data_IF_588635472989
#
_entry.id   IF_588635472989
#
_cell.length_a   1.000
_cell.length_b   1.000
_cell.length_c   1.000
_cell.angle_alpha   90.00
_cell.angle_beta   90.00
_cell.angle_gamma   90.00
#
_symmetry.space_group_name_H-M   'P 1'
#
loop_
_entity.id
_entity.type
_entity.pdbx_description
1 polymer ?
#
# COMPACT_ATOMS: atom_id res chain seq x y z
N UNK A 1 -1.79 -4.74 19.49
CA UNK A 1 -2.15 -4.18 18.56
C UNK A 1 -2.99 -3.92 17.03
N UNK A 2 -3.76 -3.05 17.25
CA UNK A 2 -4.83 -3.14 15.88
C UNK A 2 -3.82 -3.01 14.67
N UNK A 3 -4.32 -3.77 13.43
CA UNK A 3 -3.51 -3.89 12.27
C UNK A 3 -4.05 -2.34 11.64
N UNK A 4 -3.16 -1.91 10.50
CA UNK A 4 -3.16 -1.10 9.82
C UNK A 4 -4.13 -1.45 8.51
N UNK A 5 -4.43 -0.46 7.79
CA UNK A 5 -5.13 -1.20 6.13
C UNK A 5 -4.26 -1.27 5.69
N UNK A 6 -2.87 -1.21 5.30
CA UNK A 6 -1.90 -2.21 4.62
C UNK A 6 -1.81 -3.85 5.56
N UNK A 7 -1.89 -3.99 6.60
CA UNK A 7 -1.72 -4.99 7.41
C UNK A 7 -2.97 -6.09 7.21
N UNK A 8 -4.04 -5.23 7.14
CA UNK A 8 -5.39 -5.83 6.82
C UNK A 8 -5.34 -6.60 5.44
N UNK A 9 -5.16 -5.61 4.25
CA UNK A 9 -4.81 -5.91 3.12
C UNK A 9 -3.89 -7.36 2.92
N UNK A 10 -2.48 -7.38 3.79
CA UNK A 10 -1.94 -8.20 3.61
C UNK A 10 -2.51 -9.47 4.18
N UNK A 11 -3.39 -9.46 5.38
CA UNK A 11 -3.98 -10.55 6.27
C UNK A 11 -5.26 -11.07 5.25
N UNK A 12 -5.63 -10.26 4.97
CA UNK A 12 -6.90 -10.69 3.87
C UNK A 12 -5.94 -11.53 2.54
N UNK A 13 -5.21 -10.71 2.12
CA UNK A 13 -4.10 -12.16 1.03
C UNK A 13 -3.82 -13.05 1.27
N UNK A 14 -3.30 -13.20 2.56
CA UNK A 14 -2.98 -14.90 3.00
C UNK A 14 -3.80 -15.69 3.02
N UNK A 15 -5.17 -15.03 3.63
CA UNK A 15 -6.38 -15.88 3.83
C UNK A 15 -6.79 -16.48 2.42
N UNK A 16 -7.13 -15.22 1.56
CA UNK A 16 -7.46 -15.84 0.03
C UNK A 16 -6.50 -16.76 -0.58
N UNK A 17 -4.80 -16.77 -0.01
CA UNK A 17 -4.32 -17.57 -0.97
C UNK A 17 -3.71 -18.77 -0.04
N UNK A 18 -4.67 -19.17 1.16
CA UNK A 18 -4.24 -20.09 2.08
C UNK A 18 -2.86 -20.55 2.71
N UNK A 19 -2.37 -18.89 2.94
CA UNK A 19 -0.98 -18.78 3.45
C UNK A 19 -0.94 -18.51 4.87
N UNK A 20 -0.13 -19.05 5.49
CA UNK A 20 0.22 -18.65 6.95
C UNK A 20 0.97 -17.72 6.60
N UNK A 21 1.25 -16.79 7.63
CA UNK A 21 2.24 -15.99 8.31
C UNK A 21 3.70 -16.70 8.65
N UNK A 22 3.42 -17.60 8.99
CA UNK A 22 4.84 -18.50 9.55
C UNK A 22 5.24 -18.68 7.31
N UNK A 23 4.78 -19.38 6.79
CA UNK A 23 5.06 -19.60 5.26
C UNK A 23 5.61 -19.03 4.63
N UNK A 24 4.80 -17.53 4.64
CA UNK A 24 4.90 -16.49 4.30
C UNK A 24 6.60 -15.68 4.63
N UNK A 25 6.76 -15.62 5.95
CA UNK A 25 8.00 -15.07 6.60
C UNK A 25 9.06 -16.23 6.51
N UNK A 26 8.99 -17.30 5.94
CA UNK A 26 10.00 -18.51 5.56
C UNK A 26 10.31 -18.02 4.11
N UNK A 27 9.43 -17.88 3.14
CA UNK A 27 9.35 -17.76 1.97
C UNK A 27 10.40 -16.23 1.76
N UNK A 28 9.84 -14.92 2.61
CA UNK A 28 10.44 -13.86 2.58
C UNK A 28 11.96 -13.60 3.10
N UNK A 29 12.37 -14.71 3.43
CA UNK A 29 13.77 -15.02 4.09
C UNK A 29 13.91 -13.83 5.77
N UNK A 30 12.78 -13.65 6.29
CA UNK A 30 11.89 -13.10 7.61
C UNK A 30 11.87 -13.64 8.76
N UNK A 31 11.82 -12.85 9.95
CA UNK A 31 10.73 -13.40 10.96
C UNK A 31 9.14 -12.98 10.69
N UNK A 32 8.59 -13.95 11.69
CA UNK A 32 7.39 -13.91 11.58
C UNK A 32 6.58 -12.35 12.59
N UNK A 33 7.69 -11.82 13.35
CA UNK A 33 7.81 -10.86 14.22
C UNK A 33 7.75 -9.45 13.35
N UNK A 34 9.15 -9.49 12.06
CA UNK A 34 9.08 -8.54 11.03
C UNK A 34 8.41 -8.42 10.83
N UNK A 35 7.26 -9.59 9.91
CA UNK A 35 5.72 -9.29 8.90
C UNK A 35 4.60 -8.46 10.09
N UNK A 36 4.79 -9.07 11.07
CA UNK A 36 3.52 -8.43 11.63
C UNK A 36 3.80 -6.82 12.25
N UNK A 37 5.09 -6.50 12.33
CA UNK A 37 5.69 -5.25 12.69
C UNK A 37 4.99 -4.30 11.54
N UNK A 38 4.83 -5.03 10.14
CA UNK A 38 5.31 -4.16 9.09
C UNK A 38 3.42 -3.88 8.75
N UNK A 39 2.96 -5.05 9.31
CA UNK A 39 1.24 -5.22 9.13
C UNK A 39 0.32 -4.14 10.44
N UNK A 40 1.56 -3.71 11.45
CA UNK A 40 0.65 -3.19 12.89
C UNK A 40 1.40 -1.59 12.86
N UNK A 41 2.27 -1.69 12.04
CA UNK A 41 2.89 -0.28 11.52
C UNK A 41 3.83 0.59 13.02
N UNK A 42 4.32 -0.77 13.56
CA UNK A 42 5.64 -0.81 14.66
C UNK A 42 6.74 -0.44 13.72
N UNK A 43 6.86 -0.85 12.52
CA UNK A 43 8.21 -0.69 11.42
C UNK A 43 7.67 0.20 10.43
N UNK A 44 8.00 1.28 9.77
CA UNK A 44 8.37 1.55 8.70
C UNK A 44 8.42 0.60 7.66
N UNK A 45 7.75 0.70 6.29
CA UNK A 45 7.32 -0.24 5.40
C UNK A 45 8.19 0.35 4.00
N UNK A 46 9.48 -0.33 4.09
CA UNK A 46 10.35 -0.22 2.76
C UNK A 46 9.72 -0.08 1.52
N UNK A 47 9.94 0.85 0.46
CA UNK A 47 9.82 -0.18 -0.70
C UNK A 47 9.97 -1.23 -1.51
N UNK A 48 10.92 -1.76 -0.90
CA UNK A 48 11.43 -3.14 -1.24
C UNK A 48 10.85 -4.41 -0.81
N UNK A 49 9.65 -4.05 0.60
CA UNK A 49 9.35 -4.79 1.37
C UNK A 49 7.67 -5.01 0.78
N UNK A 50 7.29 -3.85 -0.18
CA UNK A 50 6.19 -3.54 -0.70
C UNK A 50 6.23 -4.38 -1.73
N UNK A 51 7.05 -4.50 -2.82
CA UNK A 51 7.24 -4.77 -3.81
C UNK A 51 7.41 -6.83 -3.57
N UNK A 52 8.27 -7.08 -2.82
CA UNK A 52 8.79 -8.51 -2.78
C UNK A 52 7.05 -9.13 -1.74
N UNK A 53 6.31 -8.02 -1.08
CA UNK A 53 5.00 -8.79 -0.78
C UNK A 53 4.15 -8.98 -1.87
N UNK A 54 3.92 -7.64 -2.94
CA UNK A 54 3.44 -7.58 -4.07
C UNK A 54 3.57 -9.12 -4.98
N UNK A 55 4.65 -9.31 -4.93
CA UNK A 55 5.14 -10.17 -5.85
C UNK A 55 5.26 -11.69 -5.59
N UNK A 56 5.26 -11.68 -4.11
CA UNK A 56 4.62 -13.42 -3.05
C UNK A 56 3.75 -13.19 -3.54
N UNK A 57 2.54 -12.41 -3.36
CA UNK A 57 1.07 -12.92 -3.63
C UNK A 57 0.74 -13.01 -5.16
N UNK A 58 1.24 -12.36 -6.03
CA UNK A 58 1.43 -12.27 -7.76
C UNK A 58 1.84 -13.87 -7.77
N UNK A 59 2.21 -14.28 -7.50
CA UNK A 59 2.99 -15.77 -7.68
C UNK A 59 2.18 -16.87 -7.48
N UNK A 60 1.03 -16.61 -6.36
CA UNK A 60 0.02 -17.09 -6.25
C UNK A 60 -1.34 -16.87 -6.75
N UNK A 61 -1.19 -15.69 -7.54
CA UNK A 61 -2.40 -15.58 -8.44
C UNK A 61 -3.02 -14.39 -7.65
N UNK A 62 -2.46 -13.38 -7.23
CA UNK A 62 -3.44 -12.39 -6.54
C UNK A 62 -2.54 -11.17 -6.50
N UNK A 63 -3.45 -10.51 -7.23
CA UNK A 63 -2.28 -8.99 -7.51
C UNK A 63 -3.17 -8.04 -6.62
N UNK A 64 -1.85 -7.18 -6.09
CA UNK A 64 -2.44 -6.30 -4.79
C UNK A 64 -1.92 -4.95 -5.38
N UNK A 65 -2.79 -4.41 -5.97
CA UNK A 65 -2.37 -3.16 -6.98
C UNK A 65 -2.35 -1.82 -6.22
N UNK A 66 -3.12 -1.66 -5.02
CA UNK A 66 -3.09 -0.36 -4.46
C UNK A 66 -2.00 -0.71 -2.69
N UNK A 67 -1.10 -1.58 -2.77
CA UNK A 67 -0.55 -2.27 -1.86
C UNK A 67 0.46 -1.02 -1.41
N UNK A 68 1.14 0.00 -2.16
CA UNK A 68 2.31 0.93 -2.14
C UNK A 68 1.43 2.26 -1.36
N UNK A 69 -0.19 2.52 -1.86
CA UNK A 69 -0.94 3.49 -1.11
C UNK A 69 -1.19 3.03 -0.02
N UNK A 70 -1.55 2.13 0.30
CA UNK A 70 -1.75 1.28 1.91
C UNK A 70 -0.14 1.74 2.65
N UNK A 71 0.78 1.52 1.98
CA UNK A 71 2.35 1.16 3.01
C UNK A 71 2.28 2.60 2.95
N UNK A 72 2.19 3.81 1.70
CA UNK A 72 2.35 5.07 2.35
C UNK A 72 1.57 5.45 3.78
N UNK A 73 0.44 5.43 3.08
CA UNK A 73 -0.73 5.81 4.63
C UNK A 73 -0.36 5.41 6.28
N UNK A 74 0.44 3.69 5.89
CA UNK A 74 0.75 3.49 7.06
C UNK A 74 1.99 4.06 7.72
N UNK A 75 2.72 4.51 6.62
CA UNK A 75 3.87 4.97 6.87
C UNK A 75 4.19 6.59 7.23
N UNK A 76 2.83 7.29 6.86
CA UNK A 76 2.72 8.67 7.06
C UNK A 76 3.62 9.93 6.19
N UNK A 77 3.24 8.67 4.95
CA UNK A 77 4.68 9.63 4.40
C UNK A 77 4.67 9.17 2.74
N UNK A 78 4.68 10.01 1.44
CA UNK A 78 4.72 9.67 0.09
C UNK A 78 6.04 10.21 -0.36
N UNK A 79 6.37 9.42 -0.71
CA UNK A 79 8.29 9.60 -1.73
C UNK A 79 7.17 10.91 -2.99
N UNK A 80 8.35 12.16 -3.26
CA UNK A 80 7.65 12.70 -4.17
C UNK A 80 8.88 12.25 -5.28
N UNK A 81 9.81 11.52 -5.39
CA UNK A 81 10.91 10.66 -6.33
C UNK A 81 10.28 10.41 -7.80
N UNK A 82 10.75 11.30 -8.84
CA UNK A 82 10.36 10.43 -9.98
C UNK A 82 9.14 11.22 -10.51
N UNK A 83 8.69 12.08 -9.39
CA UNK A 83 7.05 12.95 -10.10
C UNK A 83 8.14 14.26 -10.94
N UNK A 84 7.23 14.29 -11.80
CA UNK A 84 7.40 15.78 -12.18
C UNK A 84 6.85 16.99 -11.62
N UNK A 85 7.28 18.37 -11.41
CA UNK A 85 7.38 19.37 -10.51
C UNK A 85 5.92 19.58 -10.46
N UNK A 86 5.53 19.52 -11.20
CA UNK A 86 3.85 19.74 -11.81
C UNK A 86 2.56 18.71 -11.12
N UNK A 87 3.50 17.53 -10.99
CA UNK A 87 2.91 16.88 -10.25
C UNK A 87 3.29 16.63 -8.65
N UNK A 88 4.44 17.06 -8.37
CA UNK A 88 4.87 17.59 -6.63
C UNK A 88 4.27 18.32 -6.10
N UNK A 89 3.59 19.51 -7.15
CA UNK A 89 2.94 20.60 -6.20
C UNK A 89 2.00 20.29 -6.54
N UNK A 90 0.83 19.49 -7.04
CA UNK A 90 0.18 19.09 -6.61
C UNK A 90 -0.56 18.36 -6.31
N UNK A 91 0.36 17.61 -5.29
CA UNK A 91 0.81 16.11 -4.16
C UNK A 91 0.57 17.34 -3.20
N UNK A 92 1.48 18.00 -2.93
CA UNK A 92 1.75 19.02 -1.30
C UNK A 92 0.23 19.96 -1.82
N UNK A 93 0.33 20.40 -2.66
CA UNK A 93 -1.17 21.24 -2.77
C UNK A 93 -2.10 20.36 -1.80
N UNK A 94 -2.84 19.19 -2.66
CA UNK A 94 -3.75 18.56 -2.14
C UNK A 94 -4.06 18.39 -0.69
N UNK A 95 -2.34 17.57 -0.21
CA UNK A 95 -2.24 17.17 1.23
C UNK A 95 -2.82 18.17 2.18
N UNK A 96 -2.99 19.86 1.79
CA UNK A 96 -3.37 21.00 2.32
C UNK A 96 -4.05 21.26 2.41
N UNK A 97 -5.30 21.51 1.65
CA UNK A 97 -6.33 21.85 1.13
C UNK A 97 -7.43 21.56 2.28
N UNK A 98 -8.62 21.77 2.40
CA UNK A 98 -9.64 21.53 3.32
C UNK A 98 -10.77 21.03 2.42
N UNK A 99 -10.46 20.21 1.89
CA UNK A 99 -11.18 19.46 0.83
C UNK A 99 -12.71 18.45 2.31
N UNK A 100 -14.06 18.64 1.17
CA UNK A 100 -15.17 18.49 1.72
C UNK A 100 -14.63 16.79 1.32
N UNK A 101 -15.32 16.10 2.34
CA UNK A 101 -15.94 14.76 1.25
C UNK A 101 -16.48 14.49 0.09
N UNK A 102 -17.16 15.28 -0.35
CA UNK A 102 -17.90 15.21 -1.72
C UNK A 102 -16.96 15.61 -2.45
N UNK A 103 -16.00 16.80 -2.35
CA UNK A 103 -15.03 16.37 -3.37
C UNK A 103 -13.97 15.54 -3.38
N UNK A 104 -13.96 14.88 -1.81
CA UNK A 104 -12.46 13.82 -2.19
C UNK A 104 -12.83 12.96 -3.18
N UNK A 105 -14.48 12.66 -2.85
CA UNK A 105 -15.05 11.74 -3.60
C UNK A 105 -15.02 11.89 -4.99
N UNK A 106 -15.29 12.94 -5.58
CA UNK A 106 -14.99 13.11 -7.03
C UNK A 106 -13.40 13.40 -7.19
N UNK A 107 -12.63 13.93 -6.80
CA UNK A 107 -11.14 13.28 -6.95
C UNK A 107 -10.62 11.76 -6.99
N UNK A 108 -11.49 10.91 -6.20
CA UNK A 108 -10.90 9.72 -6.23
C UNK A 108 -11.84 9.28 -7.55
N UNK A 109 -12.91 9.17 -8.14
CA UNK A 109 -13.37 8.81 -8.89
C UNK A 109 -12.43 9.69 -10.17
N UNK A 110 -12.37 11.03 -10.43
CA UNK A 110 -11.46 10.96 -11.82
C UNK A 110 -10.24 10.32 -11.54
N UNK A 111 -9.69 9.81 -10.47
CA UNK A 111 -8.26 9.25 -10.32
C UNK A 111 -8.13 7.83 -10.92
N UNK A 112 -9.65 7.51 -10.64
CA UNK A 112 -10.01 5.74 -10.81
C UNK A 112 -10.27 5.81 -12.42
N UNK A 113 -10.68 6.86 -12.89
CA UNK A 113 -10.98 6.83 -14.64
C UNK A 113 -9.69 6.88 -15.47
N UNK A 114 -8.79 7.91 -14.73
CA UNK A 114 -7.44 8.00 -15.65
C UNK A 114 -6.96 6.77 -15.41
N UNK A 115 -6.86 6.14 -14.14
CA UNK A 115 -6.34 4.75 -13.88
C UNK A 115 -6.58 3.49 -14.64
N UNK A 116 -8.24 3.34 -14.84
CA UNK A 116 -8.87 2.85 -16.22
C UNK A 116 -8.39 2.61 -17.47
N UNK A 117 -8.41 4.15 -17.79
CA UNK A 117 -8.01 4.56 -19.50
C UNK A 117 -6.68 4.36 -19.53
N UNK A 118 -5.72 4.25 -18.66
CA UNK A 118 -3.94 3.99 -18.40
C UNK A 118 -3.24 3.06 -19.27
N UNK A 119 -4.48 2.22 -19.73
CA UNK A 119 -3.82 0.76 -20.19
C UNK A 119 -3.29 0.60 -21.67
#
# INVERSE_FOLDING_TARGET
MALTEFGKAVRKARIDTDCTLLTMSKELGVTSAFLSGLETGSKKIPKKWVKDIQDFFKSRGLELYDLQQLADVSNEYVSLDGLSQSQQMLVAGFAKSPLTPEQLKRIAELMKNINSNGD
#
